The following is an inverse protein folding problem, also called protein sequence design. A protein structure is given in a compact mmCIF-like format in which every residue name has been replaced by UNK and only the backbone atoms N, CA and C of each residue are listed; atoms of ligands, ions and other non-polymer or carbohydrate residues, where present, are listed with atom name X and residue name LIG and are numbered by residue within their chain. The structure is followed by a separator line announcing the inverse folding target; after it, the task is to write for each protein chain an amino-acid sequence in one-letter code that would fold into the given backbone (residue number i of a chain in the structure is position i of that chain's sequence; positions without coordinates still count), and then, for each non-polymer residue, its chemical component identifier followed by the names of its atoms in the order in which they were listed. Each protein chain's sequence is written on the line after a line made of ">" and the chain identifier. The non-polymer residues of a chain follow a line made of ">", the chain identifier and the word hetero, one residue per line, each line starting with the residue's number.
data_IF_380139654318
#
_entry.id   IF_380139654318
#
_cell.length_a   1.000
_cell.length_b   1.000
_cell.length_c   1.000
_cell.angle_alpha   90.00
_cell.angle_beta   90.00
_cell.angle_gamma   90.00
#
_symmetry.space_group_name_H-M   'P 1'
#
loop_
_entity.id
_entity.type
_entity.pdbx_description
1 polymer ?
#
# COMPACT_ATOMS: atom_id res chain seq x y z
N UNK A 1 22.87 -7.34 -27.47
CA UNK A 1 21.65 -7.82 -27.42
C UNK A 1 21.22 -7.27 -25.87
N UNK A 2 21.95 -7.34 -24.58
CA UNK A 2 21.67 -6.64 -23.47
C UNK A 2 21.20 -5.06 -23.59
N UNK A 3 21.84 -4.64 -23.91
CA UNK A 3 21.60 -3.04 -24.28
C UNK A 3 20.32 -2.24 -25.03
N UNK A 4 19.97 -3.25 -25.79
CA UNK A 4 18.93 -3.31 -26.71
C UNK A 4 17.64 -3.43 -25.84
N UNK A 5 17.75 -4.39 -24.77
CA UNK A 5 16.81 -4.94 -24.02
C UNK A 5 16.30 -3.83 -22.80
N UNK A 6 17.49 -3.40 -21.90
CA UNK A 6 17.29 -2.11 -21.46
C UNK A 6 16.76 -0.94 -22.02
N UNK A 7 17.02 -0.39 -23.13
CA UNK A 7 15.95 0.69 -23.54
C UNK A 7 14.84 0.22 -24.31
N UNK A 8 14.63 -0.90 -24.54
CA UNK A 8 13.11 -1.11 -24.38
C UNK A 8 12.13 -1.21 -23.37
N UNK A 9 13.24 -2.13 -22.16
CA UNK A 9 12.03 -1.95 -21.16
C UNK A 9 12.17 -0.72 -20.43
N UNK A 10 12.81 0.36 -20.74
CA UNK A 10 13.04 2.28 -20.37
C UNK A 10 11.83 3.14 -21.31
N UNK A 11 11.98 2.40 -22.08
CA UNK A 11 10.79 2.70 -23.04
C UNK A 11 9.47 2.15 -22.94
N UNK A 12 8.78 1.17 -22.76
CA UNK A 12 7.71 -0.42 -22.20
C UNK A 12 7.54 0.81 -20.57
N UNK A 13 8.25 0.57 -19.78
CA UNK A 13 7.46 1.90 -18.57
C UNK A 13 7.34 3.03 -19.25
N UNK A 14 8.23 3.94 -19.99
CA UNK A 14 7.26 5.56 -20.33
C UNK A 14 6.41 5.51 -20.98
N UNK A 15 5.46 4.05 -22.14
CA UNK A 15 4.52 4.07 -22.44
C UNK A 15 4.00 3.48 -21.26
N UNK A 16 3.57 2.59 -20.58
CA UNK A 16 2.66 2.21 -19.47
C UNK A 16 2.64 2.95 -18.24
N UNK A 17 3.06 4.20 -18.38
CA UNK A 17 3.46 5.45 -16.92
C UNK A 17 2.40 6.31 -17.24
N UNK A 18 1.77 6.42 -18.98
CA UNK A 18 0.22 6.76 -19.23
C UNK A 18 -0.92 6.49 -19.08
N UNK A 19 -1.24 5.21 -18.85
CA UNK A 19 -2.21 4.91 -18.54
C UNK A 19 -2.39 3.84 -17.48
N UNK A 20 -1.45 3.57 -16.64
CA UNK A 20 -1.54 2.28 -15.64
C UNK A 20 -1.80 3.30 -14.02
N UNK A 21 -1.58 4.88 -14.35
CA UNK A 21 -1.71 5.37 -13.21
C UNK A 21 -3.34 5.51 -12.51
N UNK A 22 -3.75 4.41 -13.09
CA UNK A 22 -5.26 4.65 -12.59
C UNK A 22 -5.60 3.16 -11.92
N UNK A 23 -5.53 3.22 -10.11
CA UNK A 23 -5.69 2.86 -9.26
C UNK A 23 -4.80 2.52 -8.44
N UNK A 24 -4.05 2.83 -7.99
CA UNK A 24 -3.88 2.29 -6.52
C UNK A 24 -4.27 3.07 -5.29
N UNK A 25 -5.09 2.85 -5.07
CA UNK A 25 -6.22 3.46 -4.01
C UNK A 25 -5.33 3.56 -2.83
N UNK A 26 -4.74 4.57 -2.16
CA UNK A 26 -3.74 4.86 -1.13
C UNK A 26 -4.43 4.05 0.18
N UNK A 27 -3.94 2.82 0.19
CA UNK A 27 -4.18 2.25 1.12
C UNK A 27 -3.32 2.12 2.22
N UNK A 28 -2.51 3.12 3.48
CA UNK A 28 -1.03 3.06 3.65
C UNK A 28 -0.97 1.62 4.34
N UNK A 29 -1.52 0.54 4.49
CA UNK A 29 -1.76 -0.56 5.25
C UNK A 29 -0.98 -1.77 4.00
N UNK A 30 -1.06 -1.39 3.19
CA UNK A 30 -0.52 -2.09 1.35
C UNK A 30 0.40 -1.78 0.94
N UNK A 31 1.08 -1.06 1.02
CA UNK A 31 2.39 -0.66 0.37
C UNK A 31 3.04 -1.53 1.37
N UNK A 32 4.07 -2.42 0.28
CA UNK A 32 4.61 -3.91 1.01
C UNK A 32 5.39 -3.11 2.16
N UNK A 33 4.78 -3.65 3.46
CA UNK A 33 6.09 -3.47 4.86
C UNK A 33 7.31 -4.14 4.17
N UNK A 34 8.31 -3.85 4.95
CA UNK A 34 9.73 -4.36 4.20
C UNK A 34 9.76 -5.51 4.65
N UNK A 35 9.41 -6.86 3.90
CA UNK A 35 9.06 -7.86 4.36
C UNK A 35 9.82 -7.95 2.86
N UNK A 36 11.35 -8.77 2.36
CA UNK A 36 11.04 -10.37 1.64
C UNK A 36 11.06 -10.33 0.51
N UNK A 37 10.41 -9.16 -0.44
CA UNK A 37 10.68 -8.84 -1.67
C UNK A 37 12.24 -8.32 -2.31
N UNK A 38 13.10 -9.56 -2.00
CA UNK A 38 14.40 -9.61 -2.16
C UNK A 38 14.26 -10.43 -3.35
N UNK A 39 14.26 -9.80 -5.01
CA UNK A 39 14.91 -10.65 -5.93
C UNK A 39 16.09 -10.75 -6.05
N UNK A 40 17.17 -10.11 -5.30
CA UNK A 40 18.45 -10.48 -5.50
C UNK A 40 18.74 -11.54 -5.06
N UNK A 41 17.72 -12.35 -4.33
CA UNK A 41 18.15 -13.70 -3.42
C UNK A 41 19.15 -13.55 -2.20
N UNK A 42 19.38 -12.67 -1.44
CA UNK A 42 20.63 -12.58 -0.74
C UNK A 42 21.80 -11.80 -1.56
N UNK A 43 21.85 -12.00 -2.58
CA UNK A 43 23.37 -11.64 -3.55
C UNK A 43 23.29 -9.89 -3.80
N UNK A 44 24.42 -9.54 -3.63
CA UNK A 44 24.79 -8.01 -3.95
C UNK A 44 24.46 -7.93 -5.26
N UNK A 45 23.92 -6.83 -5.55
CA UNK A 45 23.78 -6.34 -6.86
C UNK A 45 22.79 -6.02 -6.86
N UNK A 46 22.17 -5.82 -8.29
CA UNK A 46 20.63 -5.61 -9.23
C UNK A 46 19.77 -6.73 -9.33
N UNK A 47 18.78 -6.26 -9.08
CA UNK A 47 17.28 -7.62 -9.23
C UNK A 47 16.09 -6.71 -9.97
N UNK A 48 15.72 -7.47 -10.95
CA UNK A 48 14.47 -6.24 -12.03
C UNK A 48 13.08 -7.85 -11.86
N UNK A 49 12.32 -7.46 -11.10
CA UNK A 49 10.69 -7.95 -10.96
C UNK A 49 9.70 -7.49 -12.01
N UNK A 50 9.11 -8.17 -12.96
CA UNK A 50 8.24 -7.44 -13.76
C UNK A 50 6.80 -8.39 -13.60
N UNK A 51 5.68 -8.07 -13.16
CA UNK A 51 4.95 -9.06 -13.61
C UNK A 51 3.20 -8.34 -13.71
N UNK A 52 1.95 -9.18 -13.15
CA UNK A 52 0.54 -8.01 -13.26
C UNK A 52 0.16 -9.15 -12.25
N UNK A 53 -1.33 -8.24 -11.75
CA UNK A 53 -2.02 -8.62 -10.60
C UNK A 53 -3.48 -8.60 -11.24
N UNK A 54 -4.24 -9.29 -10.54
CA UNK A 54 -5.54 -8.50 -10.53
C UNK A 54 -6.40 -8.10 -8.91
N UNK A 55 -6.53 -7.26 -8.64
CA UNK A 55 -6.91 -6.62 -7.60
C UNK A 55 -8.77 -6.60 -7.20
N UNK A 56 -9.02 -6.76 -6.25
CA UNK A 56 -10.72 -6.45 -5.64
C UNK A 56 -10.59 -5.65 -4.73
N UNK A 57 -11.57 -4.28 -4.99
CA UNK A 57 -11.15 -3.27 -4.12
C UNK A 57 -12.37 -2.41 -4.07
N UNK A 58 -12.81 -1.65 -3.02
CA UNK A 58 -13.57 -0.79 -2.75
C UNK A 58 -13.44 0.50 -4.07
N UNK A 59 -14.18 1.35 -4.74
CA UNK A 59 -13.94 2.30 -5.58
C UNK A 59 -13.80 3.29 -5.06
N UNK A 60 -13.44 3.63 -3.80
CA UNK A 60 -13.03 5.01 -2.97
C UNK A 60 -13.29 4.18 -1.48
N UNK A 61 -11.90 4.77 -0.80
CA UNK A 61 -12.04 4.77 0.56
C UNK A 61 -13.55 4.98 2.16
N UNK A 62 -13.83 3.96 2.24
CA UNK A 62 -15.42 3.76 3.03
C UNK A 62 -16.53 3.10 1.77
N UNK A 63 -16.49 3.15 0.58
CA UNK A 63 -16.80 2.80 -0.30
C UNK A 63 -17.70 1.68 -0.33
N UNK A 64 -19.04 1.33 -0.26
CA UNK A 64 -19.67 -0.40 -0.45
C UNK A 64 -19.74 -0.78 -1.80
N UNK A 65 -19.20 0.08 -2.77
CA UNK A 65 -19.20 -0.24 -4.44
C UNK A 65 -17.36 -1.27 -4.15
N UNK A 66 -17.40 -2.06 -5.42
CA UNK A 66 -16.48 -2.71 -5.74
C UNK A 66 -16.12 -2.77 -6.74
N UNK A 67 -14.86 -2.95 -7.27
CA UNK A 67 -14.61 -3.19 -8.60
C UNK A 67 -13.26 -4.00 -8.90
N UNK A 68 -13.04 -5.28 -9.26
CA UNK A 68 -11.24 -5.42 -9.60
C UNK A 68 -10.77 -4.54 -11.05
N UNK A 69 -9.72 -4.79 -10.77
CA UNK A 69 -9.02 -3.63 -11.44
C UNK A 69 -7.87 -4.76 -11.83
N UNK A 70 -7.11 -4.59 -12.95
CA UNK A 70 -5.91 -5.28 -13.44
C UNK A 70 -4.08 -4.45 -12.74
N UNK A 71 -3.70 -4.93 -11.75
CA UNK A 71 -2.44 -4.09 -11.50
C UNK A 71 -1.02 -4.64 -12.35
N UNK A 72 -0.28 -3.48 -12.63
CA UNK A 72 1.03 -4.09 -12.85
C UNK A 72 2.02 -4.46 -11.79
N UNK A 73 2.50 -4.76 -11.44
CA UNK A 73 3.41 -5.44 -10.55
C UNK A 73 5.51 -5.50 -10.84
N UNK A 74 5.72 -5.28 -9.77
CA UNK A 74 7.33 -4.94 -10.21
C UNK A 74 7.97 -4.11 -9.64
N UNK A 75 9.60 -4.69 -9.46
CA UNK A 75 10.20 -3.53 -8.81
C UNK A 75 11.32 -3.57 -9.68
N UNK A 76 12.22 -2.53 -9.51
CA UNK A 76 13.64 -2.54 -9.11
C UNK A 76 14.41 -2.15 -8.32
N UNK A 77 15.50 -3.22 -8.22
CA UNK A 77 16.22 -3.52 -6.98
C UNK A 77 17.83 -3.09 -6.71
N UNK A 78 18.19 -2.82 -5.71
CA UNK A 78 19.31 -2.98 -5.58
C UNK A 78 19.79 -2.95 -4.26
N UNK A 79 20.87 -4.54 -3.77
CA UNK A 79 21.35 -4.72 -2.33
C UNK A 79 22.51 -4.88 -2.66
N UNK A 80 22.92 -3.92 -1.48
CA UNK A 80 24.31 -3.33 -0.63
C UNK A 80 24.24 -4.23 0.39
N UNK A 81 24.80 -5.44 0.83
CA UNK A 81 24.60 -6.38 2.36
C UNK A 81 23.47 -6.44 2.57
N UNK A 82 23.30 -5.35 4.03
CA UNK A 82 21.54 -5.52 4.70
C UNK A 82 20.89 -4.45 4.06
N UNK A 83 21.13 -3.49 2.95
CA UNK A 83 20.42 -3.02 2.68
C UNK A 83 19.98 -3.14 1.27
N UNK A 84 18.55 -3.18 0.98
CA UNK A 84 18.17 -2.79 -0.27
C UNK A 84 17.51 -1.65 -0.53
N UNK A 85 17.62 -0.72 -2.17
CA UNK A 85 17.25 0.39 -2.55
C UNK A 85 16.33 -0.16 -3.72
N UNK A 86 15.43 0.32 -3.65
CA UNK A 86 14.33 0.34 -4.71
C UNK A 86 13.11 1.36 -5.52
N UNK A 87 12.75 0.91 -6.60
CA UNK A 87 11.53 1.44 -7.21
C UNK A 87 10.44 0.17 -7.34
N UNK A 88 9.38 0.53 -6.42
CA UNK A 88 8.37 -0.64 -6.90
C UNK A 88 6.85 0.27 -6.76
N UNK A 89 6.20 -0.11 -8.33
CA UNK A 89 4.86 0.67 -7.86
C UNK A 89 5.23 2.09 -8.23
N UNK A 90 5.11 2.90 -7.43
CA UNK A 90 4.70 4.17 -7.67
C UNK A 90 6.09 4.86 -6.06
N UNK A 91 6.43 4.08 -5.44
CA UNK A 91 7.09 4.79 -4.93
C UNK A 91 8.35 4.07 -4.76
N UNK A 92 9.96 5.14 -4.33
CA UNK A 92 11.34 4.71 -4.17
C UNK A 92 11.29 4.65 -3.06
N UNK A 93 12.25 3.78 -2.34
CA UNK A 93 12.62 3.35 -0.99
C UNK A 93 13.64 2.92 -0.56
N UNK A 94 13.90 2.66 0.28
CA UNK A 94 15.38 2.39 1.11
C UNK A 94 14.87 1.21 2.04
N UNK A 95 15.20 -0.10 2.22
CA UNK A 95 15.12 -0.91 3.86
C UNK A 95 16.56 -1.36 3.91
N UNK A 96 16.43 -1.62 5.50
CA UNK A 96 17.83 -2.34 5.67
C UNK A 96 17.13 -2.67 6.84
N UNK A 97 18.55 -3.65 7.79
CA UNK A 97 18.23 -4.66 8.97
C UNK A 97 19.37 -3.29 9.77
N UNK A 98 18.72 -2.80 10.50
CA UNK A 98 19.80 -2.23 11.77
C UNK A 98 20.64 -2.98 12.89
N UNK A 99 19.95 -4.19 13.22
CA UNK A 99 20.67 -5.52 13.64
C UNK A 99 19.75 -6.52 13.39
N UNK A 100 20.39 -7.77 13.90
CA UNK A 100 19.45 -9.22 13.82
C UNK A 100 17.65 -8.93 14.28
N UNK A 101 17.33 -8.10 15.00
CA UNK A 101 15.89 -7.84 15.29
C UNK A 101 15.11 -6.71 14.72
N UNK A 102 15.66 -6.06 14.30
CA UNK A 102 15.24 -4.54 13.66
C UNK A 102 15.30 -4.32 11.89
N UNK A 103 14.25 -4.28 11.37
CA UNK A 103 13.70 -3.93 9.84
C UNK A 103 13.53 -2.68 9.87
N UNK A 104 14.06 -1.69 9.17
CA UNK A 104 13.78 -0.48 9.08
C UNK A 104 13.66 0.14 7.46
N UNK A 105 12.84 1.09 6.95
CA UNK A 105 12.60 1.45 6.17
C UNK A 105 12.30 3.37 6.13
N UNK A 106 12.50 3.86 4.76
CA UNK A 106 12.08 4.68 4.01
C UNK A 106 11.97 4.62 2.61
N UNK A 107 10.89 5.66 2.61
CA UNK A 107 10.06 5.54 0.89
C UNK A 107 9.66 6.54 0.96
N UNK A 108 9.55 7.75 -0.18
CA UNK A 108 8.20 8.55 -1.23
C UNK A 108 7.84 7.46 -2.14
N UNK A 109 6.11 8.38 -1.93
CA UNK A 109 5.40 7.62 -2.39
C UNK A 109 4.50 8.23 -2.95
N UNK A 110 3.51 8.29 -4.20
CA UNK A 110 2.57 8.92 -4.73
C UNK A 110 1.23 8.56 -3.74
N UNK A 111 0.87 9.79 -3.64
CA UNK A 111 -0.89 9.44 -2.84
C UNK A 111 -1.79 9.94 -3.85
N UNK A 112 -2.74 8.48 -4.39
CA UNK A 112 -3.47 9.13 -5.38
C UNK A 112 -4.33 9.89 -4.76
N UNK A 113 -5.36 10.54 -5.65
CA UNK A 113 -6.25 11.89 -5.38
C UNK A 113 -7.35 10.97 -5.26
N UNK A 114 -8.70 11.36 -5.48
CA UNK A 114 -10.06 11.48 -5.23
C UNK A 114 -11.01 11.90 -6.24
N UNK A 115 -11.94 11.38 -6.97
CA UNK A 115 -12.33 12.07 -8.09
C UNK A 115 -14.06 11.76 -7.83
N UNK A 116 -15.00 12.90 -8.23
CA UNK A 116 -16.10 12.36 -7.84
C UNK A 116 -16.62 11.23 -9.02
N UNK A 117 -16.08 10.80 -9.83
CA UNK A 117 -16.16 9.70 -11.10
C UNK A 117 -16.50 8.61 -10.32
N UNK A 118 -15.33 8.31 -8.99
CA UNK A 118 -15.00 6.68 -8.27
C UNK A 118 -15.77 6.64 -7.67
N UNK A 119 -17.38 7.45 -7.63
CA UNK A 119 -18.81 6.83 -7.54
C UNK A 119 -19.82 6.07 -8.23
N UNK A 120 -20.39 5.08 -8.35
CA UNK A 120 -20.91 5.01 -9.70
C UNK A 120 -22.42 5.68 -9.12
N UNK A 121 -22.94 5.21 -7.80
CA UNK A 121 -24.19 6.32 -7.59
C UNK A 121 -24.12 7.94 -6.76
N UNK A 122 -23.11 8.44 -7.48
CA UNK A 122 -22.72 9.54 -7.27
C UNK A 122 -22.77 9.87 -5.83
N UNK A 123 -22.17 9.51 -5.06
CA UNK A 123 -21.97 9.78 -3.69
C UNK A 123 -21.27 10.94 -3.39
N UNK A 124 -20.04 10.79 -4.57
CA UNK A 124 -19.10 11.64 -4.18
C UNK A 124 -19.43 13.45 -5.07
N UNK A 125 -20.46 13.34 -5.91
CA UNK A 125 -21.03 14.39 -6.57
C UNK A 125 -21.13 15.57 -6.00
N UNK A 126 -20.26 16.72 -6.19
CA UNK A 126 -20.46 17.82 -5.73
C UNK A 126 -18.97 17.93 -4.26
N UNK A 127 -18.55 16.97 -3.94
CA UNK A 127 -17.40 17.21 -3.27
C UNK A 127 -16.29 17.59 -3.60
N UNK A 128 -16.22 17.53 -5.32
CA UNK A 128 -14.79 17.96 -5.61
C UNK A 128 -13.88 17.43 -6.11
N UNK A 129 -12.73 16.95 -6.79
CA UNK A 129 -11.88 16.04 -6.88
C UNK A 129 -10.71 16.52 -6.00
N UNK A 130 -10.21 15.40 -5.30
CA UNK A 130 -8.99 15.38 -4.67
C UNK A 130 -7.75 15.19 -5.31
N UNK A 131 -6.79 15.90 -5.16
CA UNK A 131 -5.30 16.25 -6.14
C UNK A 131 -4.36 14.83 -5.27
N UNK A 132 -4.00 14.45 -6.29
CA UNK A 132 -2.82 13.73 -6.42
C UNK A 132 -1.38 13.98 -5.12
N UNK A 133 -1.12 13.30 -4.73
CA UNK A 133 0.15 13.99 -3.36
C UNK A 133 1.13 12.64 -3.25
N UNK A 134 2.16 14.01 -3.20
CA UNK A 134 3.45 12.85 -2.28
C UNK A 134 3.37 12.59 -0.90
N UNK A 135 3.56 11.40 -0.62
CA UNK A 135 3.90 11.07 0.82
C UNK A 135 5.56 10.56 1.13
N UNK A 136 5.68 10.51 2.60
CA UNK A 136 6.86 9.91 2.86
C UNK A 136 6.99 9.15 3.96
N UNK A 137 7.03 7.86 4.03
CA UNK A 137 6.88 6.81 4.98
C UNK A 137 8.41 6.10 5.50
N UNK A 138 7.72 6.54 6.50
CA UNK A 138 8.71 6.23 7.64
C UNK A 138 8.40 4.54 8.10
N UNK A 139 8.74 3.70 8.23
CA UNK A 139 8.32 1.95 8.61
C UNK A 139 9.68 1.43 9.21
N UNK A 140 9.47 0.48 10.29
CA UNK A 140 9.87 -0.59 10.99
C UNK A 140 9.68 -2.24 11.66
N UNK A 141 10.18 -2.60 11.47
CA UNK A 141 9.60 -4.13 11.93
C UNK A 141 10.52 -4.60 13.37
N UNK A 142 10.32 -4.90 14.54
CA UNK A 142 11.08 -5.35 15.64
C UNK A 142 10.31 -6.96 16.21
N UNK A 143 11.36 -7.77 15.64
CA UNK A 143 11.56 -9.08 15.70
C UNK A 143 11.82 -9.79 17.49
N UNK A 144 10.88 -10.63 17.95
CA UNK A 144 11.01 -11.23 19.12
C UNK A 144 11.26 -11.97 18.90
N UNK A 145 11.85 -13.09 18.29
CA UNK A 145 12.55 -13.94 17.55
C UNK A 145 13.45 -14.16 16.66
N UNK A 146 14.58 -14.90 16.79
CA UNK A 146 15.49 -14.87 15.76
C UNK A 146 15.12 -14.97 14.52
N UNK A 147 14.36 -16.34 14.26
CA UNK A 147 13.58 -16.70 12.83
C UNK A 147 12.38 -15.81 12.67
N UNK A 148 12.26 -14.25 12.66
CA UNK A 148 11.27 -13.32 12.14
C UNK A 148 9.77 -14.15 12.38
N UNK A 149 10.01 -14.84 13.01
CA UNK A 149 8.56 -15.18 13.32
C UNK A 149 7.17 -14.27 13.72
N UNK A 150 7.68 -13.72 14.80
CA UNK A 150 7.11 -12.78 15.62
C UNK A 150 7.15 -11.45 15.55
N UNK A 151 6.74 -10.05 15.30
CA UNK A 151 6.82 -8.96 14.75
C UNK A 151 6.19 -7.37 15.45
N UNK A 152 6.50 -6.80 15.95
CA UNK A 152 5.63 -5.93 15.98
C UNK A 152 6.00 -4.80 14.78
N UNK A 153 5.10 -4.36 13.98
CA UNK A 153 5.36 -3.73 12.89
C UNK A 153 4.75 -2.15 13.11
N UNK A 154 5.19 -0.91 12.49
CA UNK A 154 5.46 0.39 12.88
C UNK A 154 5.10 0.87 11.46
N UNK A 155 4.45 2.01 10.92
CA UNK A 155 4.20 3.08 10.22
C UNK A 155 3.87 4.56 10.70
N UNK A 156 4.82 5.27 9.78
CA UNK A 156 4.04 6.90 9.94
C UNK A 156 3.94 6.75 8.25
N UNK A 157 2.96 7.65 8.26
CA UNK A 157 2.91 8.56 6.74
C UNK A 157 3.01 10.02 7.07
N UNK A 158 3.38 10.70 6.18
CA UNK A 158 3.23 11.79 6.31
C UNK A 158 3.06 12.82 5.06
N UNK A 159 1.86 13.21 4.43
CA UNK A 159 1.78 14.12 3.38
C UNK A 159 1.35 15.81 3.71
N UNK A 160 1.58 16.12 2.69
CA UNK A 160 1.02 17.81 2.72
C UNK A 160 -0.30 18.26 3.35
N UNK A 161 -1.29 16.89 3.10
CA UNK A 161 -2.57 16.79 3.72
C UNK A 161 -2.96 16.43 4.87
N UNK A 162 -2.07 15.64 5.48
CA UNK A 162 -2.06 15.53 7.36
C UNK A 162 -1.24 14.57 7.09
N UNK A 163 -1.24 13.33 8.58
CA UNK A 163 -0.66 11.88 8.72
C UNK A 163 -1.24 10.84 9.69
N UNK A 164 -0.75 9.92 9.44
CA UNK A 164 -1.44 8.56 9.66
C UNK A 164 -0.15 7.56 10.33
N UNK A 165 -0.52 6.84 11.30
CA UNK A 165 0.62 5.70 11.63
C UNK A 165 -0.44 4.35 12.11
N UNK A 166 0.90 3.79 11.93
CA UNK A 166 -0.54 2.29 12.05
C UNK A 166 0.99 1.30 13.00
N UNK A 167 0.27 0.81 13.79
CA UNK A 167 0.89 0.31 14.92
C UNK A 167 0.55 -1.38 14.51
N UNK A 168 0.86 -2.22 15.00
CA UNK A 168 0.74 -3.70 15.08
C UNK A 168 1.36 -5.08 15.47
N UNK A 169 1.16 -6.19 15.73
CA UNK A 169 1.67 -7.39 15.78
C UNK A 169 1.82 -8.24 14.45
N UNK A 170 3.06 -8.67 14.12
CA UNK A 170 2.95 -9.69 12.84
C UNK A 170 3.23 -11.41 13.04
N UNK A 171 2.34 -11.85 12.60
CA UNK A 171 3.04 -13.45 12.34
C UNK A 171 3.75 -14.23 11.07
N UNK A 172 4.50 -14.48 11.28
CA UNK A 172 5.09 -15.83 9.64
C UNK A 172 4.32 -16.97 9.98
N UNK A 173 4.24 -17.67 9.20
CA UNK A 173 3.96 -19.34 8.70
C UNK A 173 4.85 -20.12 7.50
N UNK A 174 5.15 -20.63 7.61
CA UNK A 174 5.97 -21.55 7.27
C UNK A 174 6.88 -21.46 7.19
N UNK A 175 8.25 -21.88 7.03
CA UNK A 175 9.74 -21.36 6.71
C UNK A 175 10.06 -20.25 6.25
N UNK A 176 11.10 -19.52 6.49
CA UNK A 176 12.04 -18.57 6.40
C UNK A 176 13.07 -18.98 4.93
N UNK A 177 12.51 -19.48 3.97
CA UNK A 177 13.28 -19.72 2.88
C UNK A 177 12.95 -18.72 1.64
N UNK A 178 13.76 -18.23 1.21
CA UNK A 178 13.85 -17.46 -0.36
C UNK A 178 12.35 -16.89 -0.85
N UNK A 179 12.12 -15.74 0.14
CA UNK A 179 11.13 -15.40 -0.05
C UNK A 179 9.48 -15.51 -0.10
N UNK A 180 9.46 -17.14 0.25
CA UNK A 180 8.35 -17.68 0.57
C UNK A 180 7.94 -17.57 1.64
N UNK A 181 6.25 -17.84 1.88
CA UNK A 181 5.93 -17.78 3.07
C UNK A 181 4.18 -16.91 3.17
N UNK A 182 3.72 -17.16 4.02
CA UNK A 182 2.10 -16.03 4.37
C UNK A 182 2.86 -15.43 5.76
N UNK A 183 2.30 -14.04 5.76
CA UNK A 183 2.03 -13.29 6.88
C UNK A 183 1.28 -12.43 7.38
N UNK A 184 0.87 -12.43 8.78
CA UNK A 184 -0.43 -11.62 8.74
C UNK A 184 -0.13 -11.07 9.90
N UNK A 185 -0.38 -9.08 9.64
CA UNK A 185 -0.17 -8.11 10.95
C UNK A 185 -1.72 -7.93 11.02
N UNK A 186 -1.73 -8.07 12.43
CA UNK A 186 -3.03 -7.25 12.93
C UNK A 186 -2.20 -6.18 13.80
N UNK A 187 -3.72 -5.09 12.92
CA UNK A 187 -3.05 -3.59 12.80
C UNK A 187 -4.26 -2.52 13.56
N UNK A 188 -3.57 -1.67 14.35
CA UNK A 188 -4.73 -0.97 14.25
C UNK A 188 -4.01 0.83 13.98
N UNK A 189 -4.79 1.64 13.18
CA UNK A 189 -4.34 2.58 12.43
C UNK A 189 -4.94 4.01 13.07
N UNK A 190 -3.92 5.14 13.25
CA UNK A 190 -4.75 6.55 13.84
C UNK A 190 -4.28 7.07 12.43
N UNK A 191 -5.07 8.33 12.47
CA UNK A 191 -5.16 9.56 12.17
C UNK A 191 -5.01 11.29 12.49
N UNK A 192 -4.55 11.95 12.16
CA UNK A 192 -4.33 13.40 12.59
C UNK A 192 -6.14 14.01 11.84
N UNK A 193 -6.64 15.42 12.35
CA UNK A 193 -7.25 16.04 12.03
C UNK A 193 -7.06 16.38 10.55
N UNK A 194 -5.98 16.19 9.83
CA UNK A 194 -6.18 17.05 8.38
C UNK A 194 -6.45 15.69 7.45
N UNK A 195 -5.71 15.11 8.05
CA UNK A 195 -5.79 13.51 7.22
C UNK A 195 -7.11 13.20 7.13
N UNK A 196 -7.77 12.83 8.36
CA UNK A 196 -9.24 12.11 8.86
C UNK A 196 -10.59 13.36 7.90
N UNK A 197 -10.21 14.76 7.84
CA UNK A 197 -11.29 15.36 7.06
C UNK A 197 -10.92 15.36 5.64
N UNK A 198 -9.45 15.42 5.22
CA UNK A 198 -9.34 14.86 3.50
C UNK A 198 -9.96 13.95 3.59
N UNK A 199 -10.17 12.40 3.62
CA UNK A 199 -10.92 11.46 3.39
C UNK A 199 -12.28 11.79 3.82
N UNK A 200 -12.46 12.05 4.89
CA UNK A 200 -14.16 11.47 5.68
C UNK A 200 -14.61 13.29 5.63
N UNK A 201 -14.27 14.68 5.33
CA UNK A 201 -14.58 15.44 5.93
C UNK A 201 -15.68 16.04 4.99
N UNK A 202 -16.54 17.01 5.35
CA UNK A 202 -17.30 17.81 4.62
C UNK A 202 -17.08 19.35 4.94
N UNK A 203 -16.44 20.05 3.81
CA UNK A 203 -16.94 21.76 4.20
C UNK A 203 -17.95 21.92 3.86
N UNK A 204 -18.39 22.83 4.47
CA UNK A 204 -19.94 24.26 3.78
C UNK A 204 -19.71 24.20 2.40
N UNK A 205 -18.79 24.63 1.73
CA UNK A 205 -18.92 24.46 0.50
C UNK A 205 -19.28 23.21 -0.05
N UNK A 206 -18.36 22.15 -0.02
CA UNK A 206 -18.87 20.67 -0.25
C UNK A 206 -20.33 20.12 0.16
N UNK A 207 -20.82 20.47 1.22
CA UNK A 207 -22.39 20.73 2.14
C UNK A 207 -23.51 21.17 0.70
N UNK A 208 -22.88 22.14 0.43
CA UNK A 208 -24.24 23.39 -0.57
C UNK A 208 -23.87 22.72 -1.70
N UNK A 209 -22.96 22.00 -2.16
CA UNK A 209 -22.84 21.17 -3.12
C UNK A 209 -23.69 19.98 -2.97
N UNK A 210 -22.97 19.38 -2.89
CA UNK A 210 -23.51 17.56 -2.62
C UNK A 210 -24.64 17.43 -2.04
N UNK A 211 -25.63 18.32 -0.95
CA UNK A 211 -25.90 18.22 -0.35
C UNK A 211 -25.95 17.05 1.16
N UNK A 212 -24.90 16.32 1.16
CA UNK A 212 -24.49 16.33 2.56
C UNK A 212 -24.62 16.84 3.42
N UNK A 213 -24.26 16.52 4.86
CA UNK A 213 -24.71 16.80 5.99
C UNK A 213 -22.67 17.48 6.32
N UNK A 214 -22.80 18.86 6.76
CA UNK A 214 -20.96 19.68 6.76
C UNK A 214 -20.83 18.81 8.05
N UNK A 215 -19.59 17.79 8.14
CA UNK A 215 -19.07 16.82 8.77
C UNK A 215 -17.74 17.31 9.12
N UNK A 216 -16.50 17.37 10.02
CA UNK A 216 -15.74 17.37 10.48
C UNK A 216 -15.22 16.52 11.46
N UNK A 217 -14.11 15.64 11.66
CA UNK A 217 -13.73 14.54 12.42
C UNK A 217 -12.46 15.21 12.90
N UNK A 218 -12.36 14.55 14.15
CA UNK A 218 -11.02 15.21 15.10
C UNK A 218 -9.56 14.53 15.14
N UNK A 219 -9.95 13.59 14.67
CA UNK A 219 -8.66 12.76 14.03
C UNK A 219 -8.30 11.76 15.55
N UNK A 220 -7.76 10.48 15.30
CA UNK A 220 -7.60 9.78 16.48
C UNK A 220 -7.62 8.24 16.03
N UNK A 221 -7.99 7.14 16.61
CA UNK A 221 -8.61 5.85 15.97
C UNK A 221 -9.39 5.72 14.43
N UNK A 222 -8.55 5.57 13.37
CA UNK A 222 -9.25 5.25 12.16
C UNK A 222 -10.00 3.81 12.14
N UNK A 223 -8.81 3.07 12.02
CA UNK A 223 -9.54 1.71 12.31
C UNK A 223 -8.82 0.79 12.51
N UNK A 224 -9.68 -0.83 12.40
CA UNK A 224 -8.65 -1.72 13.27
C UNK A 224 -8.45 -2.97 12.04
N UNK A 225 -7.63 -3.55 11.47
CA UNK A 225 -7.21 -4.45 10.20
C UNK A 225 -6.36 -5.98 10.45
N UNK A 226 -6.67 -6.21 9.17
CA UNK A 226 -6.11 -7.24 9.26
C UNK A 226 -5.39 -7.46 7.72
N UNK A 227 -4.17 -7.51 8.02
CA UNK A 227 -3.33 -7.44 6.57
C UNK A 227 -3.22 -8.84 6.18
N UNK A 228 -2.98 -9.69 5.33
CA UNK A 228 -2.47 -10.63 5.35
C UNK A 228 -1.97 -10.68 3.56
N UNK A 229 -0.24 -11.22 3.35
CA UNK A 229 0.65 -11.07 2.32
C UNK A 229 0.90 -12.71 2.44
N UNK A 230 1.22 -13.20 0.83
CA UNK A 230 1.39 -14.62 0.66
C UNK A 230 2.50 -14.51 -0.46
N UNK A 231 3.45 -15.30 -0.38
CA UNK A 231 4.78 -15.13 -1.80
C UNK A 231 4.95 -16.93 -2.04
N UNK A 232 5.08 -17.48 -2.92
CA UNK A 232 5.36 -18.93 -3.37
C UNK A 232 6.20 -18.67 -4.83
N UNK A 233 7.44 -18.89 -4.87
CA UNK A 233 8.39 -18.86 -6.02
C UNK A 233 7.96 -21.03 -6.53
N UNK A 234 7.73 -20.51 -8.01
CA UNK A 234 7.20 -21.79 -8.66
C UNK A 234 8.18 -21.90 -9.02
N UNK A 235 9.55 -21.30 -9.40
CA UNK A 235 10.79 -21.71 -9.96
C UNK A 235 11.94 -20.43 -10.00
N UNK A 236 13.01 -20.80 -9.78
CA UNK A 236 14.22 -19.46 -9.68
C UNK A 236 13.29 -18.42 -10.80
N UNK A 237 12.56 -18.22 -11.40
CA UNK A 237 12.11 -17.29 -12.20
C UNK A 237 11.00 -16.36 -11.94
N UNK A 238 10.00 -17.19 -11.43
CA UNK A 238 8.73 -17.15 -11.38
C UNK A 238 8.22 -17.32 -10.12
N UNK A 239 7.13 -16.17 -9.66
CA UNK A 239 7.15 -15.54 -8.08
C UNK A 239 5.40 -15.61 -7.92
N UNK A 240 4.64 -15.87 -7.24
CA UNK A 240 3.17 -16.05 -7.29
C UNK A 240 3.14 -14.85 -5.97
N UNK A 241 1.99 -13.93 -6.02
CA UNK A 241 1.99 -13.25 -4.49
C UNK A 241 0.70 -13.20 -4.88
N UNK A 242 0.33 -12.75 -3.55
CA UNK A 242 -1.21 -12.64 -3.04
C UNK A 242 -1.40 -11.91 -1.55
N UNK A 243 -2.04 -11.12 -1.92
CA UNK A 243 -2.44 -9.78 -0.68
C UNK A 243 -4.06 -9.39 -0.37
N UNK A 244 -4.12 -9.79 1.13
CA UNK A 244 -5.45 -9.26 1.46
C UNK A 244 -5.55 -8.22 2.65
N UNK A 245 -5.92 -7.04 2.42
CA UNK A 245 -6.58 -6.17 3.78
C UNK A 245 -8.22 -5.97 3.87
N UNK A 246 -8.04 -6.00 5.50
CA UNK A 246 -9.98 -5.48 5.99
C UNK A 246 -9.77 -4.68 6.76
N UNK A 247 -10.01 -3.80 6.87
CA UNK A 247 -10.11 -2.84 7.79
C UNK A 247 -11.24 -2.49 8.35
N UNK A 248 -11.79 -2.57 9.61
CA UNK A 248 -13.05 -2.03 10.22
C UNK A 248 -13.12 -0.47 11.16
N UNK A 249 -13.68 0.08 10.29
CA UNK A 249 -13.60 1.76 10.88
C UNK A 249 -13.54 1.85 11.87
N UNK A 250 -13.44 2.99 12.82
CA UNK A 250 -13.88 3.78 13.88
C UNK A 250 -15.12 4.38 13.76
N UNK A 251 -15.81 4.69 14.79
CA UNK A 251 -16.76 5.28 14.96
C UNK A 251 -17.20 6.84 14.39
N UNK A 252 -16.26 7.50 14.46
CA UNK A 252 -15.96 8.71 13.87
C UNK A 252 -15.57 8.64 12.48
N UNK A 253 -15.17 7.35 11.74
CA UNK A 253 -14.82 7.47 10.28
C UNK A 253 -16.59 6.94 9.52
N UNK A 254 -17.08 5.31 10.70
CA UNK A 254 -18.47 5.54 9.81
C UNK A 254 -19.66 6.39 10.06
N UNK A 255 -19.40 7.58 10.76
CA UNK A 255 -20.60 8.11 10.89
C UNK A 255 -20.77 9.62 9.93
N UNK A 256 -19.77 9.69 9.27
CA UNK A 256 -19.20 10.32 7.80
C UNK A 256 -20.21 9.94 7.04
N UNK A 257 -20.72 10.94 6.37
CA UNK A 257 -21.64 10.72 5.34
C UNK A 257 -21.11 10.33 3.68
N UNK A 258 -19.53 10.47 3.71
CA UNK A 258 -19.38 9.94 2.84
C UNK A 258 -18.62 8.16 2.99
N UNK A 259 -18.79 7.84 4.28
CA UNK A 259 -18.51 6.50 4.28
C UNK A 259 -19.75 5.68 4.01
N UNK A 260 -19.96 4.45 3.04
CA UNK A 260 -21.22 3.83 3.10
C UNK A 260 -21.06 2.76 3.76
N UNK A 261 -19.85 2.32 4.17
CA UNK A 261 -19.14 0.72 4.54
C UNK A 261 -18.66 1.06 6.04
N UNK A 262 -18.63 0.03 6.92
CA UNK A 262 -18.06 0.00 8.31
C UNK A 262 -16.76 -0.59 7.86
N UNK A 263 -16.30 -1.21 6.84
CA UNK A 263 -15.18 -1.33 6.22
C UNK A 263 -15.01 -1.82 5.41
N UNK A 264 -13.29 -1.66 4.71
CA UNK A 264 -12.85 -1.86 3.66
C UNK A 264 -12.37 -3.06 3.63
N UNK A 265 -11.91 -3.48 1.88
CA UNK A 265 -11.22 -4.50 1.86
C UNK A 265 -11.06 -4.77 0.60
N UNK A 266 -9.91 -5.31 0.60
CA UNK A 266 -8.99 -5.30 -0.72
C UNK A 266 -8.39 -6.80 -0.73
N UNK A 267 -8.38 -7.22 -2.07
CA UNK A 267 -7.72 -8.82 -2.05
C UNK A 267 -7.15 -8.90 -3.68
N UNK A 268 -5.39 -9.05 -3.36
CA UNK A 268 -4.90 -8.82 -4.53
C UNK A 268 -4.61 -10.32 -4.97
N UNK A 269 -4.19 -10.79 -6.12
CA UNK A 269 -3.21 -12.41 -6.13
C UNK A 269 -2.25 -11.61 -8.15
N UNK A 270 -1.17 -11.73 -7.76
CA UNK A 270 -0.77 -11.75 -9.29
C UNK A 270 0.78 -12.87 -8.84
N UNK A 271 1.34 -12.51 -10.51
CA UNK A 271 2.68 -13.24 -10.60
C UNK A 271 3.77 -12.56 -10.71
N UNK A 272 4.95 -12.51 -10.50
CA UNK A 272 6.07 -11.78 -10.93
C UNK A 272 7.22 -12.64 -11.78
N UNK A 273 7.75 -12.17 -12.91
CA UNK A 273 9.04 -12.46 -13.43
C UNK A 273 10.32 -11.98 -12.60
N UNK A 274 11.12 -12.90 -12.39
CA UNK A 274 12.24 -12.09 -11.97
C UNK A 274 13.64 -12.57 -12.95
N UNK A 275 14.70 -11.14 -13.20
CA UNK A 275 15.19 -11.46 -13.88
C UNK A 275 16.62 -11.48 -13.52
#
# INVERSE_FOLDING_TARGET
>A
MKKIIYLAVLLLIQTTFNNAVMAQENNPVLVPLPSVDDFTEGEDGWALGLGIGIEYESAYEGSDEFGFEAQPAGAVQWRSGDNIYYFAGEAIGWRGLLNDNWLVGALIGFEEGREESDSDDGRLDGLGNQEEGFELVLQARRSFTPDWRYWLVSRVVASDEGNLALFGVGRRFGEQTDGTGSEVNLVFVVHDSDYANKGFGINAIQSLSSGLEETKLSGGLRSFGIDYNYRENLNSDWQIYGEALFEYFSSEVRDSPIARSNFEAEVGIGVIYKF
#
